data_IF_407620933890
#
_entry.id   IF_407620933890
#
_cell.length_a   1.000
_cell.length_b   1.000
_cell.length_c   1.000
_cell.angle_alpha   90.00
_cell.angle_beta   90.00
_cell.angle_gamma   90.00
#
_symmetry.space_group_name_H-M   'P 1'
#
loop_
_entity.id
_entity.type
_entity.pdbx_description
1 polymer ?
#
# COMPACT_ATOMS: atom_id res chain seq x y z
N UNK A 1 -10.93 10.89 13.26
CA UNK A 1 -11.84 11.04 12.30
C UNK A 1 -12.81 9.92 12.73
N UNK A 2 -14.31 9.54 12.56
CA UNK A 2 -14.88 8.51 12.93
C UNK A 2 -14.63 7.71 12.55
N UNK A 3 -14.05 6.06 12.47
CA UNK A 3 -13.94 5.01 11.81
C UNK A 3 -15.23 4.76 11.17
N UNK A 4 -15.84 4.80 9.74
CA UNK A 4 -16.49 4.16 9.26
C UNK A 4 -16.00 3.03 8.73
N UNK A 5 -16.73 1.56 9.28
CA UNK A 5 -16.02 0.73 8.59
C UNK A 5 -16.87 0.42 6.85
N UNK A 6 -16.06 0.87 5.61
CA UNK A 6 -16.72 0.81 4.97
C UNK A 6 -16.89 -0.49 4.15
N UNK A 7 -16.36 -1.71 4.96
CA UNK A 7 -16.66 -2.74 4.26
C UNK A 7 -16.85 -3.33 5.73
N UNK A 8 -17.78 -4.61 5.61
CA UNK A 8 -17.98 -5.85 6.68
C UNK A 8 -17.24 -6.98 6.43
N UNK A 9 -15.83 -7.00 7.62
CA UNK A 9 -14.73 -8.01 7.50
C UNK A 9 -15.02 -8.66 8.71
N UNK A 10 -15.72 -9.57 9.05
CA UNK A 10 -15.46 -10.18 9.89
C UNK A 10 -14.29 -10.90 10.38
N UNK A 11 -13.79 -11.42 12.19
CA UNK A 11 -12.65 -11.79 12.31
C UNK A 11 -12.06 -12.98 12.12
N UNK A 12 -12.97 -13.77 11.45
CA UNK A 12 -12.72 -15.12 10.55
C UNK A 12 -12.76 -14.90 9.18
N UNK A 13 -13.02 -13.70 8.52
CA UNK A 13 -12.60 -13.62 7.12
C UNK A 13 -11.35 -13.94 6.33
N UNK A 14 -11.50 -14.37 4.99
CA UNK A 14 -9.96 -14.54 4.80
C UNK A 14 -10.20 -13.71 3.95
N UNK A 15 -8.56 -12.83 3.19
CA UNK A 15 -8.72 -12.31 2.03
C UNK A 15 -8.53 -12.82 1.30
N UNK A 16 -9.89 -12.41 0.11
CA UNK A 16 -9.73 -13.05 -1.23
C UNK A 16 -9.66 -11.84 -2.31
N UNK A 17 -8.40 -11.69 -3.22
CA UNK A 17 -8.56 -10.74 -4.26
C UNK A 17 -9.78 -10.82 -5.11
N UNK A 18 -10.41 -11.95 -5.54
CA UNK A 18 -11.43 -11.92 -6.33
C UNK A 18 -12.73 -10.80 -5.85
N UNK A 19 -12.79 -10.71 -4.75
CA UNK A 19 -13.84 -9.52 -3.64
C UNK A 19 -13.19 -8.43 -3.85
N UNK A 20 -12.20 -7.57 -3.53
CA UNK A 20 -11.61 -6.60 -3.66
C UNK A 20 -10.61 -5.81 -4.84
N UNK A 21 -11.45 -6.59 -5.89
CA UNK A 21 -10.65 -6.19 -7.34
C UNK A 21 -9.60 -5.25 -7.47
N UNK A 22 -10.29 -3.44 -6.65
CA UNK A 22 -10.37 -2.39 -6.76
C UNK A 22 -9.03 -1.91 -6.00
N UNK A 23 -8.34 -3.03 -5.37
CA UNK A 23 -6.83 -2.93 -4.98
C UNK A 23 -5.79 -2.89 -5.65
N UNK A 24 -6.14 -3.69 -6.71
CA UNK A 24 -4.88 -4.25 -7.79
C UNK A 24 -4.71 -3.07 -8.85
N UNK A 25 -5.95 -2.82 -8.92
CA UNK A 25 -6.41 -1.09 -9.82
C UNK A 25 -5.65 -0.20 -9.41
N UNK A 26 -5.88 0.49 -8.25
CA UNK A 26 -5.46 1.48 -7.10
C UNK A 26 -3.59 1.07 -7.02
N UNK A 27 -3.44 -0.07 -6.41
CA UNK A 27 -2.07 -0.22 -6.00
C UNK A 27 -1.02 -0.24 -7.75
N UNK A 28 -1.36 -0.95 -8.81
CA UNK A 28 -0.98 -0.49 -10.31
C UNK A 28 -0.65 0.86 -10.26
N UNK A 29 -1.42 2.04 -9.99
CA UNK A 29 -2.19 3.69 -10.60
C UNK A 29 -1.05 3.85 -9.32
N UNK A 30 -1.11 3.74 -8.08
CA UNK A 30 0.47 3.57 -7.39
C UNK A 30 1.71 3.73 -8.18
N UNK A 31 1.70 2.29 -8.53
CA UNK A 31 3.05 2.29 -8.78
C UNK A 31 3.67 3.04 -10.18
N UNK A 32 2.60 2.76 -11.35
CA UNK A 32 3.03 3.73 -12.48
C UNK A 32 3.20 5.02 -12.12
N UNK A 33 2.31 6.21 -11.27
CA UNK A 33 2.66 7.12 -11.08
C UNK A 33 3.79 7.34 -10.54
N UNK A 34 4.42 6.52 -9.70
CA UNK A 34 5.82 6.49 -8.70
C UNK A 34 7.11 5.66 -9.63
N UNK A 35 6.83 5.16 -10.66
CA UNK A 35 7.79 4.62 -11.58
C UNK A 35 9.16 4.81 -11.98
N UNK A 36 9.07 6.30 -11.70
CA UNK A 36 10.85 6.91 -11.73
C UNK A 36 11.22 7.20 -10.54
N UNK A 37 10.43 6.57 -9.32
CA UNK A 37 10.92 6.80 -7.96
C UNK A 37 11.65 5.64 -7.39
N UNK A 38 12.83 4.99 -7.61
CA UNK A 38 13.75 4.11 -6.85
C UNK A 38 13.51 3.83 -5.88
N UNK A 39 13.43 3.11 -5.21
CA UNK A 39 13.16 2.90 -3.74
C UNK A 39 13.04 1.00 -3.38
N UNK A 40 14.14 0.95 -2.15
CA UNK A 40 14.35 -0.28 -1.94
C UNK A 40 12.80 -0.52 -1.32
N UNK A 41 12.51 0.40 -0.28
CA UNK A 41 11.23 0.69 0.79
C UNK A 41 10.03 0.93 0.13
N UNK A 42 9.69 1.07 -1.09
CA UNK A 42 9.13 1.47 -1.82
C UNK A 42 7.53 0.71 -1.44
N UNK A 43 7.54 -0.61 -1.41
CA UNK A 43 5.72 -1.16 -0.83
C UNK A 43 6.05 -1.40 0.72
N UNK A 44 6.81 -1.34 1.33
CA UNK A 44 6.95 -0.99 2.73
C UNK A 44 6.36 0.66 3.15
N UNK A 45 6.58 1.90 2.08
CA UNK A 45 6.33 2.95 2.65
C UNK A 45 4.81 3.10 1.90
N UNK A 46 4.18 2.71 0.83
CA UNK A 46 3.29 2.75 -0.01
C UNK A 46 1.91 2.06 1.27
N UNK A 47 2.59 0.22 1.56
CA UNK A 47 1.84 -0.38 2.85
C UNK A 47 1.38 0.66 4.19
N UNK A 48 2.42 1.38 4.61
CA UNK A 48 2.40 1.90 5.78
C UNK A 48 1.16 2.79 5.88
N UNK A 49 1.26 3.84 4.58
CA UNK A 49 0.63 4.40 4.36
C UNK A 49 -0.44 4.50 4.10
N UNK A 50 -1.09 3.64 3.45
CA UNK A 50 -2.40 2.68 3.20
C UNK A 50 -3.11 2.64 4.52
N UNK A 51 -2.20 2.05 5.20
CA UNK A 51 -2.59 1.43 6.08
C UNK A 51 -2.93 2.50 7.71
N UNK A 52 -2.26 3.31 8.00
CA UNK A 52 -2.43 3.85 9.23
C UNK A 52 -1.92 5.67 9.00
N UNK A 53 -1.89 6.01 7.48
CA UNK A 53 -0.65 7.25 6.99
C UNK A 53 -0.14 7.78 8.04
N UNK A 54 1.20 6.50 8.17
CA UNK A 54 2.39 6.91 8.69
C UNK A 54 3.40 6.34 7.69
N UNK A 55 4.52 7.39 8.11
CA UNK A 55 6.03 7.19 7.21
C UNK A 55 7.03 7.79 8.43
N UNK A 56 7.99 6.67 8.13
CA UNK A 56 9.07 7.03 9.36
C UNK A 56 9.61 7.38 8.35
N UNK A 57 10.48 8.85 9.49
CA UNK A 57 11.34 9.69 9.34
C UNK A 57 12.43 9.17 8.66
N UNK A 58 13.27 8.20 8.62
CA UNK A 58 14.73 7.05 7.68
C UNK A 58 13.64 7.45 6.22
N UNK A 59 12.70 7.27 5.95
CA UNK A 59 11.85 7.11 4.67
C UNK A 59 11.68 8.07 4.07
N UNK A 60 11.01 9.06 4.96
CA UNK A 60 11.12 10.25 4.33
C UNK A 60 12.35 11.35 3.86
N UNK A 61 13.59 10.77 4.55
CA UNK A 61 14.83 11.45 4.23
C UNK A 61 15.16 11.06 3.03
N UNK A 62 15.63 9.82 3.43
CA UNK A 62 15.75 8.67 2.17
C UNK A 62 15.25 8.82 0.74
N UNK A 63 13.89 9.25 0.85
CA UNK A 63 12.99 8.99 -0.21
C UNK A 63 11.50 10.16 0.14
N UNK A 64 12.71 11.36 -0.16
CA UNK A 64 11.33 12.27 -0.08
C UNK A 64 10.51 12.60 -1.17
N UNK A 65 10.30 12.29 -2.39
CA UNK A 65 9.82 12.31 -3.67
C UNK A 65 8.75 11.52 -3.56
N UNK A 66 9.08 10.23 -2.94
CA UNK A 66 8.05 9.00 -3.06
C UNK A 66 7.20 9.50 -1.63
N UNK A 67 7.42 10.12 -0.70
CA UNK A 67 6.75 10.37 0.36
C UNK A 67 5.76 11.64 0.25
N UNK A 68 6.60 12.71 -0.41
CA UNK A 68 5.52 13.59 -1.21
C UNK A 68 4.40 13.19 -1.79
N UNK A 69 4.97 12.79 -2.80
CA UNK A 69 3.48 12.11 -3.72
C UNK A 69 2.81 11.21 -2.92
N UNK A 70 3.23 10.38 -2.09
CA UNK A 70 1.99 9.91 -1.13
C UNK A 70 1.16 10.91 -0.48
N UNK A 71 1.64 11.61 0.41
CA UNK A 71 1.10 12.67 1.19
C UNK A 71 0.58 13.89 0.84
N UNK A 72 0.92 14.21 -0.61
CA UNK A 72 -0.45 15.12 -1.41
C UNK A 72 -1.40 14.79 -1.77
N UNK A 73 -2.17 13.54 -1.65
CA UNK A 73 -3.43 13.06 -1.96
C UNK A 73 -3.58 12.69 -3.53
N UNK A 74 -2.60 13.19 -4.30
CA UNK A 74 -2.60 12.82 -5.91
C UNK A 74 -3.03 11.44 -6.29
N UNK A 75 -2.57 10.55 -5.09
CA UNK A 75 -2.08 8.91 -5.30
C UNK A 75 -3.69 8.84 -4.80
N UNK A 76 -4.79 8.07 -5.85
CA UNK A 76 -6.11 7.78 -5.44
C UNK A 76 -5.92 6.00 -4.81
N UNK A 77 -6.08 5.98 -3.28
CA UNK A 77 -5.86 4.67 -3.14
C UNK A 77 -7.50 4.31 -1.83
N UNK A 78 -8.47 5.55 -2.20
CA UNK A 78 -9.26 5.34 -0.94
C UNK A 78 -10.03 4.41 -0.63
N UNK A 79 -10.19 3.38 -1.39
CA UNK A 79 -10.74 1.84 -1.69
C UNK A 79 -9.95 1.22 -0.42
N UNK A 80 -8.70 0.48 -0.58
CA UNK A 80 -7.67 0.07 -0.40
C UNK A 80 -7.56 0.56 1.11
N UNK A 81 -7.32 1.74 1.68
CA UNK A 81 -7.20 3.05 2.55
C UNK A 81 -8.36 2.19 3.88
N UNK A 82 -9.53 2.26 3.00
CA UNK A 82 -10.77 2.07 3.72
C UNK A 82 -11.14 0.08 3.75
N UNK A 83 -10.48 -0.54 3.03
CA UNK A 83 -10.48 -1.67 3.64
C UNK A 83 -9.23 -1.99 4.54
N UNK A 84 -8.22 -1.37 4.31
CA UNK A 84 -7.56 -1.44 5.47
C UNK A 84 -7.89 -0.70 6.73
N UNK A 85 -8.90 0.24 6.88
CA UNK A 85 -9.33 0.80 8.38
C UNK A 85 -10.19 -0.62 9.09
N UNK A 86 -11.35 -1.44 7.77
CA UNK A 86 -12.07 -1.94 8.32
C UNK A 86 -11.84 -3.19 8.00
N UNK A 87 -10.59 -3.70 8.36
CA UNK A 87 -9.87 -5.19 8.79
C UNK A 87 -8.98 -5.11 9.93
N UNK A 88 -9.36 -3.82 10.27
CA UNK A 88 -8.50 -3.52 11.87
C UNK A 88 -8.21 -4.62 12.65
N UNK A 89 -9.31 -5.74 13.29
CA UNK A 89 -9.67 -6.49 14.13
C UNK A 89 -9.63 -7.76 13.75
N UNK A 90 -8.90 -7.81 12.63
CA UNK A 90 -9.06 -8.98 11.55
C UNK A 90 -7.61 -9.34 10.85
N UNK A 91 -6.35 -9.74 12.15
CA UNK A 91 -5.12 -9.91 11.74
C UNK A 91 -4.53 -10.51 10.81
N UNK A 92 -5.33 -11.32 10.39
CA UNK A 92 -4.98 -12.38 9.26
C UNK A 92 -5.54 -12.23 7.93
N UNK A 93 -6.41 -11.27 7.50
CA UNK A 93 -6.60 -10.97 6.78
C UNK A 93 -5.93 -9.43 5.84
N UNK A 94 -5.71 -8.80 7.39
CA UNK A 94 -5.10 -7.68 7.19
C UNK A 94 -3.78 -8.21 6.82
N UNK A 95 -2.94 -9.20 7.14
CA UNK A 95 -1.87 -9.61 6.58
C UNK A 95 -1.12 -9.69 5.47
N UNK A 96 -2.55 -10.83 5.09
CA UNK A 96 -2.85 -11.17 3.43
C UNK A 96 -3.01 -10.00 2.32
N UNK A 97 -4.11 -9.54 2.77
CA UNK A 97 -3.97 -8.06 2.28
C UNK A 97 -2.46 -7.30 2.16
N UNK A 98 -1.59 -7.05 3.23
CA UNK A 98 -0.32 -6.91 3.04
C UNK A 98 0.24 -7.37 1.95
N UNK A 99 0.61 -8.89 2.07
CA UNK A 99 1.07 -9.11 0.61
C UNK A 99 0.69 -9.58 -0.07
N UNK A 100 -0.66 -9.14 -0.51
CA UNK A 100 -0.80 -9.10 -2.05
C UNK A 100 -0.79 -8.01 -2.64
N UNK A 101 -0.56 -7.09 -1.56
CA UNK A 101 -0.27 -5.68 -1.96
C UNK A 101 1.43 -5.76 -2.19
N UNK A 102 2.19 -6.15 -1.58
CA UNK A 102 3.57 -6.28 -1.53
C UNK A 102 3.66 -6.97 -3.00
N UNK A 103 2.81 -8.10 -3.47
CA UNK A 103 3.05 -9.00 -4.98
C UNK A 103 2.79 -8.20 -6.16
N UNK A 104 2.04 -6.71 -5.98
CA UNK A 104 1.84 -5.98 -6.85
C UNK A 104 2.89 -4.99 -7.43
N UNK A 105 3.60 -4.88 -6.31
CA UNK A 105 4.47 -3.78 -6.21
C UNK A 105 6.04 -4.44 -6.76
N UNK A 106 6.43 -4.36 -7.66
CA UNK A 106 7.64 -5.29 -9.00
C UNK A 106 8.81 -4.70 -7.62
N UNK A 107 9.48 -5.59 -7.05
CA UNK A 107 10.75 -5.75 -6.28
C UNK A 107 11.68 -5.25 -7.05
N UNK A 108 13.02 -4.03 -7.32
CA UNK A 108 13.90 -3.32 -8.36
C UNK A 108 14.85 -4.03 -7.88
N UNK A 109 14.84 -5.37 -8.56
CA UNK A 109 16.03 -5.77 -8.77
C UNK A 109 17.66 -5.47 -8.80
N UNK A 110 18.81 -4.63 -8.19
CA UNK A 110 19.21 -3.83 -8.41
C UNK A 110 20.07 -4.23 -10.11
N UNK A 111 19.59 -3.19 -10.45
CA UNK A 111 20.29 -3.12 -12.18
C UNK A 111 21.66 -3.59 -12.07
N UNK A 112 22.38 -4.74 -12.12
CA UNK A 112 23.35 -5.47 -12.30
C UNK A 112 24.22 -4.30 -13.41
N UNK A 113 24.89 -3.35 -13.33
CA UNK A 113 25.67 -2.88 -14.18
C UNK A 113 26.78 -4.02 -14.74
N UNK A 114 26.24 -4.65 -15.91
CA UNK A 114 27.16 -5.33 -16.78
C UNK A 114 28.17 -4.08 -17.44
N UNK A 115 29.09 -4.00 -17.03
CA UNK A 115 30.48 -3.33 -17.58
C UNK A 115 30.45 -4.03 -19.02
#
# INVERSE_FOLDING_TARGET
>A
MKHYDKYLILPTDLFDPANFSFVADEIRLINEKTENVSSVFKSDIIISFLKDHSLKKNWIEQNPQLTEMMTSGILSAGGTEALFASCINNPVFRQDLENYVNELIPFEEEAEIRS
#
